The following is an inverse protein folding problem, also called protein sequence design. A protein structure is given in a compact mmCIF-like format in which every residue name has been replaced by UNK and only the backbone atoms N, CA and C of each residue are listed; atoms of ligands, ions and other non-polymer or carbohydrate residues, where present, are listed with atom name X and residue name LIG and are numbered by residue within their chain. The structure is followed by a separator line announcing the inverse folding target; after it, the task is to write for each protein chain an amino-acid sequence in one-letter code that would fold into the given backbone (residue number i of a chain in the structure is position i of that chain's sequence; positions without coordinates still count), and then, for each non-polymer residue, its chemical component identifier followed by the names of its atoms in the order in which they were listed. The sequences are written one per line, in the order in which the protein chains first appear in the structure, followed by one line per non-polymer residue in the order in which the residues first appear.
data_IF_967350049461
#
_entry.id   IF_967350049461
#
_cell.length_a   1.000
_cell.length_b   1.000
_cell.length_c   1.000
_cell.angle_alpha   90.00
_cell.angle_beta   90.00
_cell.angle_gamma   90.00
#
_symmetry.space_group_name_H-M   'P 1'
#
loop_
_entity.id
_entity.type
_entity.pdbx_description
1 polymer ?
#
# COMPACT_ATOMS: atom_id res chain seq x y z
N UNK A 1 23.95 92.30 -13.39
CA UNK A 1 24.85 91.78 -12.34
C UNK A 1 25.35 90.57 -11.61
N UNK A 2 26.20 89.86 -11.52
CA UNK A 2 26.45 88.77 -11.14
C UNK A 2 26.21 87.71 -10.29
N UNK A 3 26.01 86.48 -11.22
CA UNK A 3 26.66 85.09 -10.06
C UNK A 3 26.78 83.67 -11.16
N UNK A 4 27.70 83.11 -10.71
CA UNK A 4 28.19 81.95 -11.22
C UNK A 4 28.30 80.97 -9.96
N UNK A 5 28.97 79.41 -10.14
CA UNK A 5 29.25 78.52 -11.25
C UNK A 5 28.99 77.31 -11.10
N UNK A 6 28.98 76.21 -12.70
CA UNK A 6 28.71 75.07 -12.71
C UNK A 6 27.93 73.88 -13.49
N UNK A 7 28.23 73.65 -14.28
CA UNK A 7 29.05 72.25 -14.26
C UNK A 7 28.78 70.92 -13.65
N UNK A 8 28.81 69.60 -14.27
CA UNK A 8 29.03 69.50 -15.42
C UNK A 8 28.50 68.01 -14.94
N UNK A 9 28.17 66.52 -16.00
CA UNK A 9 27.80 65.44 -16.06
C UNK A 9 26.83 64.83 -15.14
N UNK A 10 26.86 63.29 -15.23
CA UNK A 10 26.41 62.34 -16.36
C UNK A 10 25.92 61.27 -16.26
N UNK A 11 25.15 60.59 -17.32
CA UNK A 11 24.34 59.16 -17.42
C UNK A 11 22.93 59.32 -16.84
N UNK A 12 22.58 57.61 -17.53
CA UNK A 12 23.03 57.59 -18.47
C UNK A 12 21.88 56.69 -19.57
N UNK A 13 21.63 56.28 -20.50
CA UNK A 13 20.84 55.84 -21.77
C UNK A 13 20.74 54.40 -20.99
N UNK A 14 19.24 53.91 -21.03
CA UNK A 14 19.14 52.42 -21.61
C UNK A 14 18.43 52.54 -22.61
N UNK A 15 18.24 51.95 -23.29
CA UNK A 15 16.72 51.44 -24.55
C UNK A 15 16.76 50.34 -23.87
N UNK A 16 15.12 49.84 -23.53
CA UNK A 16 14.87 48.41 -23.30
C UNK A 16 14.79 47.86 -24.70
N UNK A 17 15.51 46.84 -24.72
CA UNK A 17 15.76 45.98 -25.89
C UNK A 17 14.62 44.90 -26.48
N UNK A 18 14.04 44.97 -27.55
CA UNK A 18 13.59 43.28 -27.92
C UNK A 18 12.99 42.42 -26.98
N UNK A 19 11.76 42.16 -27.16
CA UNK A 19 11.25 40.74 -26.52
C UNK A 19 11.68 39.41 -27.12
N UNK A 20 12.45 38.90 -26.31
CA UNK A 20 13.17 37.61 -26.89
C UNK A 20 12.30 36.70 -26.92
N UNK A 21 12.07 35.80 -28.01
CA UNK A 21 11.47 34.87 -28.72
C UNK A 21 12.41 33.68 -27.91
N UNK A 22 11.80 33.37 -27.23
CA UNK A 22 11.88 31.91 -26.43
C UNK A 22 12.17 30.89 -26.78
N UNK A 23 13.98 30.27 -27.06
CA UNK A 23 13.66 28.88 -27.97
C UNK A 23 12.65 27.74 -27.51
N UNK A 24 11.63 26.86 -28.03
CA UNK A 24 10.82 26.07 -27.69
C UNK A 24 12.14 24.76 -27.79
N UNK A 25 12.59 24.52 -26.79
CA UNK A 25 13.32 22.98 -26.98
C UNK A 25 12.80 21.84 -27.12
N UNK A 26 12.50 21.79 -28.37
CA UNK A 26 11.58 20.23 -28.53
C UNK A 26 12.79 19.55 -27.84
N UNK A 27 12.89 18.40 -27.18
CA UNK A 27 13.44 17.34 -26.72
C UNK A 27 12.85 16.44 -27.44
N UNK A 28 13.68 15.73 -28.81
CA UNK A 28 13.24 14.84 -29.13
C UNK A 28 13.42 13.69 -28.32
N UNK A 29 13.10 12.94 -27.63
CA UNK A 29 13.35 11.91 -26.73
C UNK A 29 14.19 10.72 -28.01
N UNK A 30 14.85 9.83 -27.55
CA UNK A 30 15.93 9.02 -28.20
C UNK A 30 14.48 7.78 -28.18
N UNK A 31 15.24 6.75 -29.74
CA UNK A 31 14.38 6.06 -30.29
C UNK A 31 14.00 4.95 -29.21
N UNK A 32 14.98 4.57 -28.39
CA UNK A 32 14.68 3.83 -27.19
C UNK A 32 13.40 3.79 -26.44
N UNK A 33 12.96 4.80 -26.53
CA UNK A 33 11.69 5.07 -25.79
C UNK A 33 10.68 4.97 -26.35
N UNK A 34 10.37 4.41 -27.41
CA UNK A 34 9.58 4.30 -28.65
C UNK A 34 9.03 2.53 -28.44
N UNK A 35 9.23 1.84 -27.39
CA UNK A 35 9.34 0.74 -27.68
C UNK A 35 8.31 0.16 -26.12
N UNK A 36 7.15 1.24 -26.12
CA UNK A 36 6.38 1.06 -25.60
C UNK A 36 4.20 1.52 -25.37
N UNK A 37 4.49 1.05 -26.92
CA UNK A 37 2.86 0.68 -27.41
C UNK A 37 2.28 -0.38 -26.61
N UNK A 38 2.68 -1.86 -26.99
CA UNK A 38 2.28 -2.67 -26.51
C UNK A 38 2.58 -2.95 -25.35
N UNK A 39 3.17 -2.47 -24.13
CA UNK A 39 3.13 -2.50 -22.39
C UNK A 39 2.41 -1.53 -21.87
N UNK A 40 2.14 -0.19 -23.11
CA UNK A 40 0.99 0.47 -21.93
C UNK A 40 -0.20 -0.03 -22.52
N UNK A 41 -0.24 -0.21 -24.18
CA UNK A 41 -1.83 -0.85 -24.22
C UNK A 41 -2.36 -2.27 -23.41
N UNK A 42 -1.59 -3.41 -23.27
CA UNK A 42 -1.51 -4.35 -22.64
C UNK A 42 -1.53 -3.76 -20.70
N UNK A 43 -0.95 -2.90 -20.46
CA UNK A 43 -1.51 -2.68 -18.99
C UNK A 43 -2.59 -1.81 -19.39
N UNK A 44 -2.83 -1.13 -20.44
CA UNK A 44 -4.36 -0.29 -20.27
C UNK A 44 -5.49 -1.61 -20.96
N UNK A 45 -5.22 -2.83 -21.45
CA UNK A 45 -5.89 -3.88 -21.53
C UNK A 45 -6.60 -4.51 -19.98
N UNK A 46 -5.59 -4.92 -19.36
CA UNK A 46 -5.40 -5.27 -17.83
C UNK A 46 -6.20 -3.95 -17.41
N UNK A 47 -6.14 -2.86 -16.83
CA UNK A 47 -6.88 -2.10 -16.51
C UNK A 47 -8.23 -1.52 -17.13
N UNK A 48 -8.73 -2.28 -18.27
CA UNK A 48 -10.35 -2.02 -18.74
C UNK A 48 -11.06 -3.39 -18.09
N UNK A 49 -9.59 -4.56 -17.89
CA UNK A 49 -10.52 -5.63 -17.23
C UNK A 49 -10.78 -5.32 -16.19
N UNK A 50 -10.03 -4.63 -14.66
CA UNK A 50 -9.87 -4.29 -13.63
C UNK A 50 -10.82 -3.10 -13.31
N UNK A 51 -11.10 -2.39 -13.86
CA UNK A 51 -12.28 -1.39 -14.21
C UNK A 51 -13.46 -1.77 -14.12
N UNK A 52 -13.62 -3.44 -14.75
CA UNK A 52 -14.87 -3.69 -14.65
C UNK A 52 -14.80 -4.55 -12.77
N UNK A 53 -13.68 -4.53 -12.74
CA UNK A 53 -13.52 -5.33 -10.72
C UNK A 53 -13.15 -4.37 -9.56
N UNK A 54 -13.54 -3.18 -10.09
CA UNK A 54 -14.13 -2.24 -9.22
C UNK A 54 -14.90 -2.98 -7.89
N UNK A 55 -16.06 -3.58 -8.58
CA UNK A 55 -17.49 -4.36 -8.52
C UNK A 55 -17.16 -5.92 -7.65
N UNK A 56 -16.27 -6.07 -8.15
CA UNK A 56 -15.95 -7.85 -7.33
C UNK A 56 -16.77 -8.00 -5.73
N UNK A 57 -17.53 -9.13 -5.58
CA UNK A 57 -17.34 -9.12 -3.96
C UNK A 57 -16.50 -9.21 -3.29
N UNK A 58 -16.04 -9.07 -1.77
CA UNK A 58 -15.23 -8.84 -0.77
C UNK A 58 -14.15 -10.06 -1.04
N UNK A 59 -15.42 -11.46 -1.29
CA UNK A 59 -15.58 -12.86 -0.84
C UNK A 59 -14.32 -13.15 -2.31
N UNK A 60 -14.81 -12.79 -3.37
CA UNK A 60 -13.70 -12.92 -4.80
C UNK A 60 -12.38 -12.72 -4.13
N UNK A 61 -12.39 -11.27 -4.25
CA UNK A 61 -10.90 -10.84 -3.71
C UNK A 61 -10.49 -11.35 -1.95
N UNK A 62 -10.73 -12.16 -1.31
CA UNK A 62 -10.12 -13.11 -0.69
C UNK A 62 -10.09 -14.31 -0.75
N UNK A 63 -10.59 -14.55 -1.58
CA UNK A 63 -10.14 -16.17 -2.33
C UNK A 63 -9.35 -16.13 -3.89
N UNK A 64 -8.96 -14.66 -3.61
CA UNK A 64 -7.95 -14.58 -4.59
C UNK A 64 -6.52 -14.51 -3.57
N UNK A 65 -6.43 -13.63 -3.04
CA UNK A 65 -5.61 -13.66 -1.89
C UNK A 65 -5.28 -14.70 -1.23
N UNK A 66 -6.04 -15.45 -0.55
CA UNK A 66 -6.07 -16.85 -0.09
C UNK A 66 -4.98 -18.17 -1.15
N UNK A 67 -5.51 -17.94 -2.67
CA UNK A 67 -4.90 -18.47 -3.73
C UNK A 67 -3.35 -17.78 -3.83
N UNK A 68 -3.13 -16.56 -3.84
CA UNK A 68 -1.97 -16.07 -3.82
C UNK A 68 -1.01 -16.24 -3.08
N UNK A 69 -1.34 -16.28 -1.38
CA UNK A 69 -0.31 -16.74 -0.13
C UNK A 69 -0.36 -17.98 -0.15
N UNK A 70 -1.39 -18.89 -0.37
CA UNK A 70 -1.21 -20.24 0.10
C UNK A 70 0.13 -21.26 0.31
N UNK A 71 1.12 -20.84 -0.61
CA UNK A 71 2.39 -21.26 -1.10
C UNK A 71 3.67 -20.83 -0.74
N UNK A 72 3.23 -19.46 0.00
CA UNK A 72 3.97 -18.34 -0.07
C UNK A 72 4.32 -17.96 1.85
N UNK A 73 5.22 -18.73 2.55
CA UNK A 73 5.88 -18.49 3.85
C UNK A 73 5.95 -17.46 4.59
N UNK A 74 6.70 -16.46 3.07
CA UNK A 74 6.49 -14.74 3.94
C UNK A 74 4.72 -14.26 3.97
N UNK A 75 4.43 -14.64 2.79
CA UNK A 75 2.86 -13.69 3.14
C UNK A 75 2.50 -14.46 3.95
N UNK A 76 2.00 -15.60 4.17
CA UNK A 76 1.37 -16.10 5.41
C UNK A 76 1.91 -15.71 6.81
N UNK A 77 3.12 -15.90 6.99
CA UNK A 77 3.75 -15.25 8.71
C UNK A 77 3.05 -13.55 8.26
N UNK A 78 3.38 -12.63 7.43
CA UNK A 78 2.63 -11.58 7.22
C UNK A 78 1.46 -11.24 7.60
N UNK A 79 0.50 -12.26 7.01
CA UNK A 79 -0.96 -12.26 7.25
C UNK A 79 -1.40 -12.75 8.36
N UNK A 80 -0.96 -13.83 9.51
CA UNK A 80 -0.89 -14.22 10.70
C UNK A 80 -0.53 -13.01 11.50
N UNK A 81 0.46 -12.75 11.71
CA UNK A 81 1.03 -11.47 12.41
C UNK A 81 -0.28 -10.10 12.42
N UNK A 82 -0.40 -10.22 10.71
CA UNK A 82 -2.00 -9.10 10.89
C UNK A 82 -3.00 -9.49 11.80
N UNK A 83 -3.49 -10.70 11.57
CA UNK A 83 -4.12 -11.09 12.06
C UNK A 83 -4.40 -11.28 13.69
N UNK A 84 -3.17 -11.63 14.21
CA UNK A 84 -2.80 -11.31 15.60
C UNK A 84 -2.64 -10.04 16.25
N UNK A 85 -2.14 -9.36 15.67
CA UNK A 85 -2.67 -7.85 16.40
C UNK A 85 -4.14 -7.24 16.00
N UNK A 86 -4.38 -8.18 14.79
CA UNK A 86 -6.32 -7.91 15.11
C UNK A 86 -7.01 -8.14 16.58
N UNK A 87 -6.95 -9.36 16.62
CA UNK A 87 -7.04 -10.33 18.03
C UNK A 87 -6.71 -9.46 18.92
N UNK A 88 -5.66 -9.48 19.24
CA UNK A 88 -5.55 -8.19 20.15
C UNK A 88 -5.83 -6.78 20.69
N UNK A 89 -6.74 -6.59 19.65
CA UNK A 89 -7.64 -5.05 19.28
C UNK A 89 -8.70 -5.45 19.41
N UNK A 90 -9.31 -6.94 19.81
CA UNK A 90 -10.57 -7.09 19.77
C UNK A 90 -11.30 -7.11 18.23
N UNK A 91 -10.59 -7.14 17.21
CA UNK A 91 -10.97 -7.27 16.10
C UNK A 91 -10.82 -8.61 15.24
N UNK A 92 -11.68 -9.75 16.42
CA UNK A 92 -11.69 -11.16 15.37
C UNK A 92 -12.97 -11.83 14.65
N UNK A 93 -12.96 -13.03 14.22
CA UNK A 93 -13.93 -12.94 13.70
C UNK A 93 -15.52 -13.53 14.06
N UNK A 94 -15.44 -13.84 15.35
CA UNK A 94 -16.62 -13.59 16.04
C UNK A 94 -16.92 -12.52 16.66
N UNK A 95 -17.90 -12.36 17.22
CA UNK A 95 -18.60 -11.10 17.65
C UNK A 95 -18.42 -9.91 16.62
N UNK A 96 -18.16 -9.97 15.68
CA UNK A 96 -17.86 -8.83 14.40
C UNK A 96 -19.13 -7.57 15.01
N UNK A 97 -20.56 -7.39 15.87
CA UNK A 97 -21.14 -6.64 15.57
C UNK A 97 -20.85 -5.61 17.12
N UNK A 98 -20.17 -6.58 17.80
CA UNK A 98 -20.47 -5.99 19.04
C UNK A 98 -18.49 -5.47 19.60
N UNK A 99 -17.66 -5.77 18.57
CA UNK A 99 -16.36 -5.39 18.61
C UNK A 99 -16.46 -3.60 18.93
N UNK A 100 -15.45 -3.68 20.00
CA UNK A 100 -15.08 -1.66 20.01
C UNK A 100 -13.50 -1.21 20.14
N UNK A 101 -13.54 -0.35 20.48
CA UNK A 101 -11.95 0.90 20.54
C UNK A 101 -11.92 0.14 21.92
N UNK A 102 -11.09 -1.28 22.22
CA UNK A 102 -10.31 -1.39 23.07
C UNK A 102 -9.00 0.01 23.37
N UNK A 103 -9.17 -0.07 24.95
CA UNK A 103 -8.14 0.96 25.58
C UNK A 103 -6.35 0.99 24.38
N UNK A 104 -6.28 1.88 23.76
CA UNK A 104 -4.58 1.88 23.11
C UNK A 104 -5.15 1.71 21.75
N UNK A 105 -6.08 1.27 21.58
CA UNK A 105 -6.58 1.32 19.95
C UNK A 105 -6.02 1.58 18.92
N UNK A 106 -5.90 3.24 19.37
CA UNK A 106 -5.03 4.26 18.25
C UNK A 106 -3.39 3.96 17.94
N UNK A 107 -2.82 3.44 19.39
CA UNK A 107 -1.27 3.11 19.16
C UNK A 107 -0.74 2.14 18.72
N UNK A 108 -1.92 0.68 18.88
CA UNK A 108 -1.69 -0.70 18.43
C UNK A 108 -2.20 -0.27 17.01
N UNK A 109 -2.99 0.61 16.54
CA UNK A 109 -3.41 0.38 14.84
C UNK A 109 -2.30 0.84 13.92
N UNK A 110 -1.99 2.35 14.68
CA UNK A 110 -0.76 3.32 13.81
C UNK A 110 0.28 2.76 13.42
N UNK A 111 1.11 2.02 15.11
CA UNK A 111 2.24 1.43 14.99
C UNK A 111 2.26 0.11 14.32
N UNK A 112 1.14 -0.97 14.28
CA UNK A 112 1.30 -2.12 14.42
C UNK A 112 0.46 -2.42 12.68
N UNK A 113 -0.94 -2.45 13.20
CA UNK A 113 -1.63 -2.92 11.95
C UNK A 113 -1.39 -2.19 11.01
N UNK A 114 -1.54 -0.47 10.31
CA UNK A 114 -1.17 -0.03 9.25
C UNK A 114 0.42 -0.03 8.91
N UNK A 115 1.41 -0.54 9.48
CA UNK A 115 2.32 -1.37 8.67
C UNK A 115 2.56 -2.11 8.30
N UNK A 116 1.69 -3.42 9.33
CA UNK A 116 1.52 -4.71 8.92
C UNK A 116 1.11 -4.59 7.09
N UNK A 117 -0.07 -4.20 7.40
CA UNK A 117 -0.95 -4.03 6.30
C UNK A 117 0.07 -3.39 5.01
N UNK A 118 0.70 -2.22 4.99
CA UNK A 118 1.54 -1.93 4.14
C UNK A 118 2.47 -3.29 3.52
N UNK A 119 3.32 -3.59 4.78
CA UNK A 119 4.01 -4.34 4.19
C UNK A 119 3.82 -6.31 3.49
N UNK A 120 2.30 -6.12 3.55
CA UNK A 120 1.63 -7.41 3.28
C UNK A 120 1.64 -7.38 1.56
N UNK A 121 0.91 -5.90 1.45
CA UNK A 121 0.44 -5.33 -0.13
C UNK A 121 2.18 -5.04 -0.61
N UNK A 122 2.87 -4.31 -0.25
CA UNK A 122 4.12 -4.31 -0.90
C UNK A 122 4.83 -5.17 -1.42
N UNK A 123 4.74 -6.71 -0.46
CA UNK A 123 5.30 -7.59 -0.84
C UNK A 123 4.36 -8.49 -1.93
N UNK A 124 2.98 -8.57 -1.56
CA UNK A 124 2.47 -8.76 -2.72
C UNK A 124 2.60 -7.82 -4.43
N UNK A 125 2.88 -6.73 -3.76
CA UNK A 125 3.17 -6.22 -5.34
C UNK A 125 4.86 -6.20 -5.82
N UNK A 126 5.74 -6.66 -4.89
CA UNK A 126 7.05 -7.16 -5.23
C UNK A 126 6.92 -8.33 -6.27
N UNK A 127 6.10 -9.07 -5.83
CA UNK A 127 6.14 -10.90 -6.08
C UNK A 127 5.00 -10.85 -7.21
N UNK A 128 4.70 -9.86 -8.05
CA UNK A 128 4.04 -9.68 -9.27
C UNK A 128 2.49 -10.27 -8.67
N UNK A 129 2.11 -10.21 -7.51
CA UNK A 129 0.44 -10.89 -7.41
C UNK A 129 -0.41 -9.71 -6.95
N UNK A 130 -0.28 -8.45 -6.76
CA UNK A 130 -1.14 -7.45 -6.44
C UNK A 130 -0.62 -6.46 -7.71
N UNK A 131 -1.56 -5.55 -7.75
CA UNK A 131 -1.47 -4.54 -8.95
C UNK A 131 -1.87 -2.87 -8.12
N UNK A 132 -2.33 -3.24 -6.65
CA UNK A 132 -3.10 -2.36 -5.85
C UNK A 132 -2.72 -2.50 -4.60
N UNK A 133 -2.87 -1.57 -3.74
CA UNK A 133 -2.52 -1.84 -2.31
C UNK A 133 -4.12 -1.22 -1.48
N UNK A 134 -4.23 -1.89 -0.77
CA UNK A 134 -5.74 -2.06 -0.11
C UNK A 134 -5.50 -1.31 1.35
N UNK A 135 -6.22 -0.24 1.57
CA UNK A 135 -6.36 0.95 2.55
C UNK A 135 -6.78 0.01 3.49
N UNK A 136 -6.44 0.45 4.86
CA UNK A 136 -7.18 0.16 6.14
C UNK A 136 -8.42 1.21 6.40
N UNK A 137 -9.29 0.63 6.77
CA UNK A 137 -10.32 1.89 7.59
C UNK A 137 -9.77 2.17 9.43
N UNK A 138 -9.21 2.99 9.60
CA UNK A 138 -8.99 3.02 11.32
C UNK A 138 -10.41 3.69 11.77
N UNK A 139 -11.34 4.21 11.46
CA UNK A 139 -12.77 4.56 11.73
C UNK A 139 -13.76 3.75 11.74
N UNK A 140 -13.68 3.02 10.84
CA UNK A 140 -14.85 1.46 11.13
C UNK A 140 -13.94 0.13 11.66
N UNK A 141 -14.61 -0.09 12.98
CA UNK A 141 -13.68 -1.50 13.74
C UNK A 141 -14.82 -2.77 13.28
N UNK A 142 -15.85 -2.68 12.87
CA UNK A 142 -16.64 -3.49 12.14
C UNK A 142 -16.19 -4.44 10.83
N UNK A 143 -15.43 -2.86 10.04
CA UNK A 143 -14.49 -3.32 8.83
C UNK A 143 -14.04 -2.05 8.57
N UNK A 144 -12.35 -2.73 9.38
CA UNK A 144 -11.17 -2.34 9.15
C UNK A 144 -10.47 -2.09 7.52
N UNK A 145 -11.11 -2.94 6.39
CA UNK A 145 -10.89 -3.52 5.27
C UNK A 145 -10.58 -4.79 4.74
N UNK A 146 -9.67 -4.94 3.45
CA UNK A 146 -9.85 -5.96 3.00
C UNK A 146 -9.26 -7.26 3.44
N UNK A 147 -8.05 -6.85 4.37
CA UNK A 147 -7.43 -8.05 5.36
C UNK A 147 -8.20 -8.16 6.82
N UNK A 148 -9.43 -7.55 7.04
CA UNK A 148 -10.35 -7.77 7.92
C UNK A 148 -10.78 -9.44 8.53
N UNK A 149 -10.04 -10.01 9.20
CA UNK A 149 -10.38 -11.48 10.24
C UNK A 149 -11.41 -12.12 9.46
N UNK A 150 -12.90 -11.27 9.48
CA UNK A 150 -14.26 -11.43 9.38
C UNK A 150 -14.22 -12.30 8.08
N UNK A 151 -13.57 -11.62 6.66
CA UNK A 151 -13.44 -11.35 5.37
C UNK A 151 -13.22 -12.78 5.16
N UNK A 152 -12.12 -13.50 6.00
CA UNK A 152 -11.51 -14.67 5.41
C UNK A 152 -12.47 -16.18 6.11
N UNK A 153 -12.14 -17.58 4.82
CA UNK A 153 -12.85 -18.63 5.70
C UNK A 153 -12.60 -18.98 7.30
N UNK A 154 -12.84 -19.47 8.05
CA UNK A 154 -12.67 -19.59 9.42
C UNK A 154 -11.84 -20.61 9.30
N UNK A 155 -11.98 -22.01 8.58
CA UNK A 155 -10.21 -22.75 8.68
C UNK A 155 -8.81 -22.17 8.32
N UNK A 156 -8.91 -21.40 7.46
CA UNK A 156 -7.85 -20.74 6.68
C UNK A 156 -7.66 -19.72 7.87
N UNK A 157 -8.27 -18.93 8.38
CA UNK A 157 -7.97 -18.39 9.66
C UNK A 157 -7.29 -19.08 10.93
N UNK A 158 -7.68 -20.32 11.52
CA UNK A 158 -7.25 -21.40 12.50
C UNK A 158 -6.64 -21.28 12.07
N UNK A 159 -6.21 -22.23 10.82
CA UNK A 159 -5.07 -22.75 10.27
C UNK A 159 -3.51 -21.54 10.22
N UNK A 160 -3.90 -20.95 9.85
CA UNK A 160 -2.46 -19.60 9.32
C UNK A 160 -2.22 -18.76 10.93
N UNK A 161 -3.52 -19.16 11.74
CA UNK A 161 -3.27 -18.60 13.40
C UNK A 161 -2.06 -19.62 13.82
N UNK A 162 -2.10 -21.01 13.60
CA UNK A 162 -0.86 -21.85 14.54
C UNK A 162 0.50 -21.77 13.33
N UNK A 163 0.27 -20.83 12.55
CA UNK A 163 1.71 -20.86 11.90
C UNK A 163 2.11 -21.91 10.82
N UNK A 164 1.42 -23.18 10.69
CA UNK A 164 1.15 -23.92 9.83
C UNK A 164 0.07 -23.88 8.80
N UNK A 165 0.14 -24.37 7.38
CA UNK A 165 -0.67 -23.67 6.14
C UNK A 165 -0.67 -24.79 5.48
N UNK A 166 -1.13 -25.81 5.43
CA UNK A 166 -1.05 -27.10 4.31
C UNK A 166 0.00 -27.81 4.34
N UNK A 167 0.69 -28.13 5.37
CA UNK A 167 2.03 -28.82 5.66
C UNK A 167 3.35 -27.77 5.69
N UNK A 168 2.95 -26.44 5.43
CA UNK A 168 4.05 -25.66 4.95
C UNK A 168 3.99 -24.95 6.38
N UNK A 169 5.41 -24.99 6.98
CA UNK A 169 5.59 -24.39 8.41
C UNK A 169 6.47 -22.90 8.26
N UNK A 170 5.76 -21.82 8.68
CA UNK A 170 6.48 -20.92 8.36
C UNK A 170 7.03 -20.51 10.00
N UNK A 171 6.75 -20.74 11.08
CA UNK A 171 7.14 -20.35 12.33
C UNK A 171 7.92 -20.00 12.32
N UNK A 172 9.48 -20.20 12.12
CA UNK A 172 10.88 -19.95 12.39
C UNK A 172 11.29 -18.24 11.00
N UNK A 173 10.02 -17.99 10.20
CA UNK A 173 10.59 -16.53 9.82
C UNK A 173 10.48 -15.56 10.92
N UNK A 174 11.34 -14.55 10.54
CA UNK A 174 11.31 -13.09 11.10
C UNK A 174 11.56 -12.07 10.10
N UNK A 175 9.90 -11.57 9.95
CA UNK A 175 9.91 -10.47 8.74
C UNK A 175 9.95 -9.56 9.11
N UNK A 176 9.64 -8.84 11.06
CA UNK A 176 9.39 -8.00 11.44
C UNK A 176 10.55 -8.11 12.57
N UNK A 177 11.84 -7.05 12.51
CA UNK A 177 12.87 -7.26 13.56
C UNK A 177 12.09 -6.91 15.17
N UNK A 178 11.06 -6.39 15.25
CA UNK A 178 10.84 -5.84 16.55
C UNK A 178 9.76 -6.57 17.54
N UNK A 179 9.02 -7.72 16.82
CA UNK A 179 7.76 -8.66 17.70
C UNK A 179 7.68 -9.81 16.56
N UNK A 180 7.19 -10.75 16.72
CA UNK A 180 7.08 -12.18 16.38
C UNK A 180 5.34 -12.35 16.64
N UNK A 181 4.72 -12.89 15.72
CA UNK A 181 3.43 -13.66 15.88
C UNK A 181 3.59 -14.69 17.63
N UNK A 182 2.75 -14.88 18.43
CA UNK A 182 2.41 -15.95 18.88
C UNK A 182 1.37 -16.66 18.36
N UNK A 183 2.02 -18.08 18.29
CA UNK A 183 1.45 -19.17 17.41
C UNK A 183 0.42 -19.87 18.29
N UNK A 184 -0.80 -20.38 17.55
CA UNK A 184 -1.73 -20.50 18.83
C UNK A 184 -1.52 -22.18 18.26
N UNK A 185 -1.84 -22.98 19.60
CA UNK A 185 -1.92 -24.75 19.38
C UNK A 185 -3.19 -25.37 18.11
N UNK A 186 -2.12 -25.60 17.73
CA UNK A 186 -3.59 -26.70 16.88
C UNK A 186 -4.88 -27.44 17.76
N UNK A 187 -5.65 -26.78 17.37
CA UNK A 187 -7.31 -27.53 18.06
C UNK A 187 -6.88 -29.20 17.44
N UNK A 188 -6.65 -30.10 18.66
CA UNK A 188 -6.57 -32.08 18.77
C UNK A 188 -7.80 -32.08 18.12
N UNK A 189 -8.09 -32.92 16.75
CA UNK A 189 -9.24 -33.00 16.17
C UNK A 189 -9.53 -34.61 17.13
#
# INVERSE_FOLDING_TARGET
MHRLLGTRSLATRILSPVLHLSPRRTLKLPRVLQVIPDAVNRANAIDRQYKQSGSHPTEVKVEEIIRQVQNEPDLLYQLAFFFQKCKRLGITQDNVESRRRLWGYWMVFLNNLMPLNGAFWDTMQLMGKSQHTHRLNPFSIGDIGLLDPKNFPRDFYKEVMTGRYKGLDYRDRVIFSWSKPKWEDPEDK
#
